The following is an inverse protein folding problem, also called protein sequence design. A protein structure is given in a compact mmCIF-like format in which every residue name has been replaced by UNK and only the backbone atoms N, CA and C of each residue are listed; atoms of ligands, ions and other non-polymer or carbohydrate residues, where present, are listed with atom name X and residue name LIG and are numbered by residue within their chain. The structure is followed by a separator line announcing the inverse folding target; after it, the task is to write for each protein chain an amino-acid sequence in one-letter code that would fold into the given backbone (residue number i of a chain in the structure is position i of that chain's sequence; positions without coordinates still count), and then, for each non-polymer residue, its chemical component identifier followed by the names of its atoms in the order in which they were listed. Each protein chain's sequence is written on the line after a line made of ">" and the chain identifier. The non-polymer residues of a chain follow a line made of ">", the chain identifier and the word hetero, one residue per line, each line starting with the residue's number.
data_IF_479929803535
#
_entry.id   IF_479929803535
#
_cell.length_a   1.000
_cell.length_b   1.000
_cell.length_c   1.000
_cell.angle_alpha   90.00
_cell.angle_beta   90.00
_cell.angle_gamma   90.00
#
_symmetry.space_group_name_H-M   'P 1'
#
loop_
_entity.id
_entity.type
_entity.pdbx_description
1 polymer ?
#
# COMPACT_ATOMS: atom_id res chain seq x y z
N UNK A 1 16.92 48.41 10.11
CA UNK A 1 17.32 47.53 8.79
C UNK A 1 18.24 48.60 8.41
N UNK A 2 19.70 47.91 8.42
CA UNK A 2 21.10 48.45 8.41
C UNK A 2 22.03 47.75 7.59
N UNK A 3 21.86 47.93 6.08
CA UNK A 3 23.17 48.28 5.30
C UNK A 3 24.15 47.24 5.44
N UNK A 4 24.61 46.65 4.46
CA UNK A 4 25.73 45.75 3.77
C UNK A 4 26.85 46.19 4.20
N UNK A 5 28.19 45.83 4.62
CA UNK A 5 29.48 46.31 4.87
C UNK A 5 30.73 44.94 4.83
N UNK A 6 31.52 44.56 4.16
CA UNK A 6 32.56 45.31 3.17
C UNK A 6 33.66 44.22 3.22
N UNK A 7 34.44 43.98 1.85
CA UNK A 7 35.79 43.39 1.45
C UNK A 7 35.87 42.11 2.34
N UNK A 8 36.90 41.22 1.81
CA UNK A 8 37.84 41.90 1.56
C UNK A 8 37.94 41.05 0.16
N UNK A 9 39.58 41.51 -1.02
CA UNK A 9 39.59 40.56 -2.42
C UNK A 9 40.73 39.79 -2.25
N UNK A 10 40.85 38.85 -3.32
CA UNK A 10 42.01 39.12 -4.27
C UNK A 10 42.60 37.53 -3.77
N UNK A 11 42.21 36.01 -4.37
CA UNK A 11 43.41 35.75 -5.50
C UNK A 11 42.47 34.80 -5.87
N UNK A 12 42.86 34.75 -7.56
CA UNK A 12 42.57 33.85 -8.24
C UNK A 12 44.15 33.03 -8.53
N UNK A 13 44.30 31.65 -7.95
CA UNK A 13 45.47 30.56 -8.12
C UNK A 13 44.70 29.25 -8.96
N UNK A 14 44.88 29.34 -9.85
CA UNK A 14 44.28 28.03 -10.85
C UNK A 14 45.35 26.71 -10.55
N UNK A 15 44.17 25.82 -10.96
CA UNK A 15 45.58 24.78 -11.24
C UNK A 15 45.73 23.23 -10.54
N UNK A 16 45.11 22.92 -9.77
CA UNK A 16 45.69 21.16 -9.22
C UNK A 16 44.77 20.18 -9.75
N UNK A 17 44.87 19.61 -11.20
CA UNK A 17 43.72 18.67 -11.42
C UNK A 17 44.32 17.14 -10.87
N UNK A 18 42.89 17.12 -9.44
CA UNK A 18 42.70 16.03 -8.86
C UNK A 18 42.14 15.10 -9.43
N UNK A 19 41.75 14.05 -10.78
CA UNK A 19 41.27 13.36 -11.30
C UNK A 19 41.10 11.86 -9.55
N UNK A 20 40.37 12.07 -8.99
CA UNK A 20 40.31 10.61 -7.82
C UNK A 20 38.63 10.47 -8.20
N UNK A 21 38.19 9.35 -9.07
CA UNK A 21 37.37 8.40 -9.11
C UNK A 21 36.93 7.89 -8.07
N UNK A 22 35.55 9.04 -7.48
CA UNK A 22 34.92 8.80 -6.36
C UNK A 22 34.00 7.71 -6.93
N UNK A 23 33.75 6.55 -6.71
CA UNK A 23 32.11 5.85 -7.15
C UNK A 23 31.55 6.52 -6.11
N UNK A 24 30.46 6.97 -7.01
CA UNK A 24 29.18 7.25 -6.50
C UNK A 24 27.84 6.40 -6.51
N UNK A 25 28.08 5.31 -5.33
CA UNK A 25 27.25 4.31 -4.88
C UNK A 25 25.53 5.52 -5.17
N UNK A 26 24.79 4.86 -6.16
CA UNK A 26 23.59 5.72 -6.27
C UNK A 26 23.04 4.82 -4.35
N UNK A 27 22.88 5.37 -3.63
CA UNK A 27 22.28 5.10 -2.18
C UNK A 27 20.32 4.86 -3.25
N UNK A 28 20.47 4.26 -3.65
CA UNK A 28 18.64 3.36 -4.03
C UNK A 28 18.20 3.58 -2.31
N UNK A 29 17.69 4.75 -2.17
CA UNK A 29 17.02 4.15 -1.37
C UNK A 29 16.11 3.51 -1.39
N UNK A 30 15.53 2.41 -0.27
CA UNK A 30 14.47 1.57 -0.30
C UNK A 30 13.15 2.25 -0.27
N UNK A 31 12.86 2.33 -2.13
CA UNK A 31 11.73 1.91 -1.73
C UNK A 31 11.14 0.75 -1.77
N UNK A 32 10.94 0.41 -0.45
CA UNK A 32 10.28 -0.67 0.70
C UNK A 32 8.62 -0.49 -0.33
N UNK A 33 8.28 -0.42 -1.94
CA UNK A 33 7.54 -0.77 -2.34
C UNK A 33 6.94 -2.24 -1.64
N UNK A 34 6.58 -2.05 -0.40
CA UNK A 34 5.42 -3.06 -0.19
C UNK A 34 4.07 -3.30 -1.31
N UNK A 35 4.54 -4.33 -2.40
CA UNK A 35 3.81 -5.11 -3.42
C UNK A 35 2.89 -5.82 -2.46
N UNK A 36 1.81 -5.23 -1.37
CA UNK A 36 0.89 -6.12 -1.55
C UNK A 36 0.39 -6.20 -2.60
N UNK A 37 1.13 -7.46 -3.09
CA UNK A 37 0.11 -8.59 -4.20
C UNK A 37 -1.54 -8.70 -3.76
N UNK A 38 -2.09 -8.16 -4.10
CA UNK A 38 -3.64 -8.29 -3.73
C UNK A 38 -3.38 -9.70 -3.53
N UNK A 39 -4.01 -10.27 -2.66
CA UNK A 39 -3.79 -11.88 -2.44
C UNK A 39 -4.88 -12.18 -3.44
N UNK A 40 -4.74 -13.31 -4.35
CA UNK A 40 -5.19 -14.06 -5.62
C UNK A 40 -6.23 -14.81 -4.73
N UNK A 41 -7.31 -14.21 -4.76
CA UNK A 41 -8.93 -14.47 -4.08
C UNK A 41 -8.97 -15.89 -4.11
N UNK A 42 -7.96 -17.21 -3.92
CA UNK A 42 -8.40 -18.51 -3.23
C UNK A 42 -9.64 -18.26 -1.51
N UNK A 43 -10.34 -17.46 -1.60
CA UNK A 43 -10.38 -16.82 -0.02
C UNK A 43 -11.86 -17.90 0.44
N UNK A 44 -11.40 -19.03 0.68
CA UNK A 44 -11.76 -20.20 1.20
C UNK A 44 -12.00 -19.62 2.60
N UNK A 45 -13.05 -19.95 3.42
CA UNK A 45 -13.11 -19.25 4.79
C UNK A 45 -13.31 -20.44 5.19
N UNK A 46 -12.46 -20.94 6.35
CA UNK A 46 -12.91 -22.07 7.42
C UNK A 46 -14.33 -22.46 8.02
N UNK A 47 -14.45 -21.11 8.63
CA UNK A 47 -15.56 -20.60 9.27
C UNK A 47 -16.90 -21.23 8.86
N UNK A 48 -17.16 -21.22 7.54
CA UNK A 48 -18.67 -21.25 6.31
C UNK A 48 -18.52 -22.25 5.82
N UNK A 49 -17.64 -23.94 6.34
CA UNK A 49 -17.85 -25.52 5.56
C UNK A 49 -18.81 -25.46 6.10
N UNK A 50 -19.71 -25.53 7.33
CA UNK A 50 -21.10 -25.95 7.84
C UNK A 50 -21.82 -24.74 7.64
N UNK A 51 -21.98 -23.98 6.97
CA UNK A 51 -22.40 -22.38 7.21
C UNK A 51 -23.84 -22.49 6.12
N UNK A 52 -24.81 -22.41 6.28
CA UNK A 52 -26.13 -22.69 4.94
C UNK A 52 -25.63 -21.04 4.00
N UNK A 53 -24.68 -20.40 4.51
CA UNK A 53 -24.56 -18.93 3.78
C UNK A 53 -23.39 -19.50 2.99
N UNK A 54 -22.57 -20.65 3.22
CA UNK A 54 -21.36 -20.79 2.78
C UNK A 54 -21.16 -20.73 1.07
N UNK A 55 -22.05 -21.40 -0.03
CA UNK A 55 -21.94 -20.66 -1.22
C UNK A 55 -22.67 -19.59 -1.43
N UNK A 56 -23.14 -18.85 -1.13
CA UNK A 56 -23.32 -17.16 -1.11
C UNK A 56 -21.94 -16.95 -0.87
N UNK A 57 -21.64 -16.80 0.15
CA UNK A 57 -20.21 -16.46 0.55
C UNK A 57 -19.12 -16.29 -0.53
N UNK A 58 -18.72 -17.77 -0.71
CA UNK A 58 -17.88 -18.15 -1.46
C UNK A 58 -18.03 -17.37 -2.98
N UNK A 59 -18.93 -17.35 -3.84
CA UNK A 59 -20.05 -16.93 -5.18
C UNK A 59 -19.44 -15.01 -5.09
N UNK A 60 -19.83 -14.79 -3.71
CA UNK A 60 -19.06 -13.02 -3.45
C UNK A 60 -17.76 -13.02 -3.43
N UNK A 61 -17.43 -13.99 -2.53
CA UNK A 61 -15.64 -13.52 -2.28
C UNK A 61 -15.21 -13.73 -3.69
N UNK A 62 -15.01 -14.48 -4.70
CA UNK A 62 -14.79 -14.74 -5.88
C UNK A 62 -14.80 -13.49 -6.60
N UNK A 63 -16.30 -13.09 -6.21
CA UNK A 63 -16.24 -11.41 -7.39
C UNK A 63 -15.60 -10.34 -6.77
N UNK A 64 -14.74 -10.46 -5.13
CA UNK A 64 -14.22 -9.83 -4.61
C UNK A 64 -15.37 -8.71 -3.91
N UNK A 65 -16.16 -9.08 -3.64
CA UNK A 65 -17.39 -8.60 -3.02
C UNK A 65 -17.20 -8.20 -1.39
N UNK A 66 -16.65 -9.47 -1.45
CA UNK A 66 -16.75 -9.83 0.21
C UNK A 66 -15.02 -9.93 0.35
N UNK A 67 -14.85 -9.80 1.80
CA UNK A 67 -13.54 -10.03 2.16
C UNK A 67 -13.78 -10.24 3.69
N UNK A 68 -12.98 -11.12 4.08
CA UNK A 68 -13.20 -11.71 5.26
C UNK A 68 -12.45 -10.82 6.19
N UNK A 69 -12.30 -11.29 7.59
CA UNK A 69 -11.17 -11.02 8.38
C UNK A 69 -9.49 -10.76 8.48
N UNK A 70 -8.74 -10.18 8.78
CA UNK A 70 -6.92 -10.25 8.95
C UNK A 70 -6.72 -11.51 9.59
N UNK A 71 -7.91 -12.42 9.63
CA UNK A 71 -7.36 -13.68 10.81
C UNK A 71 -8.01 -14.93 9.80
N UNK A 72 -8.01 -14.66 8.64
CA UNK A 72 -8.74 -15.40 7.34
C UNK A 72 -10.35 -16.06 7.49
N UNK A 73 -11.18 -15.21 8.56
CA UNK A 73 -12.39 -16.46 8.78
C UNK A 73 -13.28 -15.00 7.92
N UNK A 74 -14.46 -15.53 8.58
CA UNK A 74 -15.98 -14.54 7.78
C UNK A 74 -16.59 -13.62 8.72
N UNK A 75 -17.16 -14.91 10.08
CA UNK A 75 -17.72 -15.17 10.93
C UNK A 75 -19.13 -14.85 10.52
N UNK A 76 -19.90 -15.76 10.02
CA UNK A 76 -20.90 -15.84 9.26
C UNK A 76 -22.53 -15.27 10.07
N UNK A 77 -21.91 -15.73 11.47
CA UNK A 77 -23.31 -15.65 12.79
C UNK A 77 -22.84 -14.23 13.39
N UNK A 78 -21.79 -13.26 12.99
CA UNK A 78 -21.44 -11.95 13.67
C UNK A 78 -22.89 -11.42 13.08
N UNK A 79 -23.23 -10.37 14.13
CA UNK A 79 -24.39 -9.27 14.15
C UNK A 79 -23.69 -7.93 12.96
N UNK A 80 -24.27 -7.93 11.80
CA UNK A 80 -23.69 -6.83 10.51
C UNK A 80 -24.22 -5.73 10.86
N UNK A 81 -23.06 -4.60 10.79
CA UNK A 81 -23.68 -3.10 11.23
C UNK A 81 -24.42 -2.68 9.66
N UNK A 82 -24.67 -1.84 10.04
CA UNK A 82 -25.56 -1.01 8.70
C UNK A 82 -25.01 -0.38 7.56
N UNK A 83 -23.57 0.01 8.03
CA UNK A 83 -22.92 0.90 6.99
C UNK A 83 -22.15 -0.58 6.19
N UNK A 84 -21.29 -1.45 7.01
CA UNK A 84 -21.11 -2.52 6.74
C UNK A 84 -21.82 -2.73 5.52
N UNK A 85 -22.75 -3.24 5.61
CA UNK A 85 -23.95 -3.90 4.49
C UNK A 85 -24.06 -2.84 3.41
N UNK A 86 -24.31 -1.49 3.44
CA UNK A 86 -23.76 -0.33 2.56
C UNK A 86 -22.62 -0.44 1.82
N UNK A 87 -21.80 -1.00 2.38
CA UNK A 87 -20.46 -1.06 1.63
C UNK A 87 -20.47 -2.44 0.41
N UNK A 88 -20.61 -3.18 1.13
CA UNK A 88 -21.25 -4.32 0.55
C UNK A 88 -21.95 -4.17 -0.90
N UNK A 89 -23.10 -4.03 -0.59
CA UNK A 89 -23.97 -3.30 -1.61
C UNK A 89 -23.47 -2.30 -2.68
N UNK A 90 -23.18 -1.42 -2.27
CA UNK A 90 -22.18 -0.25 -3.16
C UNK A 90 -21.15 -1.05 -4.10
N UNK A 91 -20.21 -2.65 -3.24
CA UNK A 91 -19.35 -2.83 -4.21
C UNK A 91 -19.86 -4.10 -5.23
N UNK A 92 -21.28 -4.52 -4.62
CA UNK A 92 -22.19 -5.91 -5.59
C UNK A 92 -22.25 -4.69 -6.90
N UNK A 93 -22.55 -3.49 -6.86
CA UNK A 93 -23.48 -2.87 -8.18
C UNK A 93 -22.39 -1.81 -8.70
N UNK A 94 -21.09 -2.29 -8.63
CA UNK A 94 -19.77 -1.12 -9.11
C UNK A 94 -18.88 -2.15 -10.37
N UNK A 95 -19.55 -3.55 -10.42
CA UNK A 95 -18.87 -4.58 -10.92
C UNK A 95 -19.24 -4.42 -12.48
N UNK A 96 -18.17 -3.71 -12.84
CA UNK A 96 -18.12 -3.23 -14.60
C UNK A 96 -16.95 -3.29 -15.51
#
# INVERSE_FOLDING_TARGET
>A
MSNFSRWSSASVALLTFGVAVGTILPLVTSDSQKVIAAPESATSFPDIQDHWASPFIKALAEKNILTGYLNGTYRPNKTLARDEFAAIIRQAFNQN
#
